data_IF_699160640710
#
_entry.id   IF_699160640710
#
_cell.length_a   1.000
_cell.length_b   1.000
_cell.length_c   1.000
_cell.angle_alpha   90.00
_cell.angle_beta   90.00
_cell.angle_gamma   90.00
#
_symmetry.space_group_name_H-M   'P 1'
#
loop_
_entity.id
_entity.type
_entity.pdbx_description
1 polymer ?
#
# COMPACT_ATOMS: atom_id res chain seq x y z
N UNK A 1 3.19 7.75 87.45
CA UNK A 1 3.91 7.19 86.35
C UNK A 1 3.37 5.15 86.59
N UNK A 2 2.52 5.58 85.14
CA UNK A 2 2.70 3.71 84.50
C UNK A 2 2.48 3.85 83.11
N UNK A 3 3.72 3.42 82.12
CA UNK A 3 3.57 3.15 80.83
C UNK A 3 2.59 1.81 80.69
N UNK A 4 2.33 1.46 79.71
CA UNK A 4 1.92 0.23 78.83
C UNK A 4 1.07 -0.47 78.47
N UNK A 5 1.11 -0.28 76.46
CA UNK A 5 0.72 -1.34 76.14
C UNK A 5 -0.74 -1.44 75.67
N UNK A 6 -1.37 -1.38 74.59
CA UNK A 6 -2.38 -2.43 74.07
C UNK A 6 -3.12 -1.90 72.53
N UNK A 7 -2.80 -2.16 71.30
CA UNK A 7 -2.81 -1.90 70.15
C UNK A 7 -4.33 -2.14 69.83
N UNK A 8 -4.56 -1.10 69.37
CA UNK A 8 -6.32 -1.13 68.36
C UNK A 8 -6.11 -1.28 66.94
N UNK A 9 -6.79 -2.17 66.61
CA UNK A 9 -6.92 -2.74 65.14
C UNK A 9 -7.60 -3.58 65.50
N UNK A 10 -8.94 -3.29 65.20
CA UNK A 10 -10.26 -4.51 65.04
C UNK A 10 -10.00 -5.04 63.68
N UNK A 11 -10.70 -6.21 63.20
CA UNK A 11 -10.57 -6.58 62.09
C UNK A 11 -11.30 -6.30 60.55
N UNK A 12 -10.72 -6.04 59.78
CA UNK A 12 -10.80 -5.61 58.76
C UNK A 12 -11.78 -6.49 58.34
N UNK A 13 -13.41 -6.42 57.73
CA UNK A 13 -13.77 -6.75 56.66
C UNK A 13 -13.87 -6.80 55.39
N UNK A 14 -12.94 -7.67 54.47
CA UNK A 14 -13.29 -7.46 53.23
C UNK A 14 -14.20 -8.66 53.06
N UNK A 15 -15.32 -7.54 52.71
CA UNK A 15 -16.40 -8.60 51.18
C UNK A 15 -15.44 -9.13 50.29
N UNK A 16 -14.81 -9.95 49.98
CA UNK A 16 -14.65 -10.72 49.13
C UNK A 16 -15.85 -11.03 48.18
N UNK A 17 -16.44 -10.62 46.70
CA UNK A 17 -17.35 -10.58 45.90
C UNK A 17 -17.02 -12.06 45.36
N UNK A 18 -17.51 -13.14 45.72
CA UNK A 18 -17.16 -14.62 45.07
C UNK A 18 -17.64 -14.29 43.45
N UNK A 19 -17.62 -14.21 42.61
CA UNK A 19 -17.58 -14.09 40.85
C UNK A 19 -17.65 -15.57 41.06
N UNK A 20 -18.89 -16.19 40.54
CA UNK A 20 -18.83 -17.84 40.24
C UNK A 20 -18.40 -17.47 38.87
N UNK A 21 -17.67 -18.50 38.36
CA UNK A 21 -17.45 -18.59 36.97
C UNK A 21 -18.68 -18.80 36.35
N UNK A 22 -18.05 -17.84 35.82
CA UNK A 22 -19.55 -17.82 34.25
C UNK A 22 -19.11 -19.11 33.37
N UNK A 23 -19.54 -19.96 32.95
CA UNK A 23 -19.21 -20.70 31.62
C UNK A 23 -19.29 -20.13 30.43
N UNK A 24 -18.26 -19.69 30.30
CA UNK A 24 -17.44 -19.01 29.17
C UNK A 24 -17.65 -20.55 27.96
N UNK A 25 -18.90 -20.15 27.06
CA UNK A 25 -19.39 -21.38 25.91
C UNK A 25 -17.66 -21.04 25.03
N UNK A 26 -17.19 -22.20 24.57
CA UNK A 26 -15.55 -22.34 23.84
C UNK A 26 -16.49 -21.59 22.43
N UNK A 27 -15.06 -20.43 22.57
CA UNK A 27 -15.07 -19.65 21.71
C UNK A 27 -15.43 -20.41 19.99
N UNK A 28 -16.56 -19.77 19.48
CA UNK A 28 -17.01 -20.75 18.18
C UNK A 28 -15.64 -20.05 17.33
N UNK A 29 -14.87 -21.09 16.08
CA UNK A 29 -13.97 -20.61 15.02
C UNK A 29 -15.24 -19.75 14.53
N UNK A 30 -14.56 -18.36 14.43
CA UNK A 30 -15.12 -17.37 13.67
C UNK A 30 -15.46 -18.15 11.90
N UNK A 31 -15.91 -17.52 10.88
CA UNK A 31 -16.27 -18.35 9.79
C UNK A 31 -14.64 -17.89 8.90
N UNK A 32 -13.87 -19.28 9.11
CA UNK A 32 -12.85 -19.62 8.32
C UNK A 32 -13.02 -19.83 6.36
N UNK A 33 -12.92 -18.43 6.34
CA UNK A 33 -12.94 -18.23 4.35
C UNK A 33 -11.82 -18.92 4.59
N UNK A 34 -11.63 -19.97 4.06
CA UNK A 34 -10.56 -20.57 3.28
C UNK A 34 -9.89 -19.47 2.37
N UNK A 35 -9.00 -18.60 2.69
CA UNK A 35 -7.75 -18.29 2.05
C UNK A 35 -7.18 -18.85 1.45
N UNK A 36 -7.75 -19.81 0.00
CA UNK A 36 -6.85 -20.21 -0.83
C UNK A 36 -5.80 -19.58 -1.32
N UNK A 37 -4.36 -20.36 -0.60
CA UNK A 37 -3.40 -19.42 -0.67
C UNK A 37 -2.67 -19.46 -2.15
N UNK A 38 -3.38 -18.64 -2.94
CA UNK A 38 -3.22 -18.47 -4.72
C UNK A 38 -1.20 -18.50 -4.79
N UNK A 39 -1.23 -19.37 -5.66
CA UNK A 39 0.42 -19.26 -6.05
C UNK A 39 0.70 -17.66 -6.48
N UNK A 40 1.73 -16.81 -5.99
CA UNK A 40 2.02 -15.94 -6.39
C UNK A 40 1.60 -15.95 -8.32
N UNK A 41 1.25 -14.86 -8.91
CA UNK A 41 0.99 -14.60 -10.58
C UNK A 41 1.44 -13.72 -11.26
N UNK A 42 3.17 -12.97 -11.52
CA UNK A 42 3.50 -12.46 -12.19
C UNK A 42 3.09 -11.47 -13.44
N UNK A 43 3.22 -10.36 -13.69
CA UNK A 43 2.59 -10.00 -14.66
C UNK A 43 3.58 -8.81 -15.62
N UNK A 44 3.82 -8.92 -16.98
CA UNK A 44 4.40 -7.39 -17.62
C UNK A 44 3.27 -7.31 -18.84
N UNK A 45 2.85 -6.02 -18.17
CA UNK A 45 1.83 -5.33 -19.85
C UNK A 45 2.52 -5.77 -20.69
N UNK A 46 2.19 -5.54 -22.45
CA UNK A 46 2.91 -5.79 -23.62
C UNK A 46 3.97 -4.34 -24.02
N UNK A 47 4.84 -4.99 -24.29
CA UNK A 47 6.02 -4.19 -24.64
C UNK A 47 6.58 -3.54 -23.86
N UNK A 48 6.92 -2.20 -23.28
CA UNK A 48 7.78 -1.66 -22.59
C UNK A 48 7.95 -2.71 -21.27
N UNK A 49 6.84 -3.17 -20.70
CA UNK A 49 6.43 -3.73 -19.48
C UNK A 49 7.45 -5.65 -20.05
N UNK A 50 7.08 -6.44 -20.95
CA UNK A 50 8.06 -7.27 -21.78
C UNK A 50 9.35 -7.33 -21.77
N UNK A 51 10.00 -6.06 -22.26
CA UNK A 51 11.17 -5.62 -22.54
C UNK A 51 11.77 -5.30 -20.74
N UNK A 52 11.10 -4.68 -20.17
CA UNK A 52 11.98 -4.14 -18.73
C UNK A 52 11.98 -5.68 -17.95
N UNK A 53 11.15 -6.70 -18.31
CA UNK A 53 10.76 -7.79 -17.97
C UNK A 53 12.22 -8.62 -18.06
N UNK A 54 12.79 -9.23 -19.28
CA UNK A 54 13.62 -9.36 -19.71
C UNK A 54 15.51 -8.75 -19.55
N UNK A 55 15.09 -7.36 -19.73
CA UNK A 55 16.50 -6.88 -19.79
C UNK A 55 16.89 -6.47 -18.19
N UNK A 56 15.52 -5.97 -17.41
CA UNK A 56 16.03 -5.39 -15.88
C UNK A 56 15.11 -7.00 -14.56
N UNK A 57 15.17 -7.64 -15.11
CA UNK A 57 14.50 -9.02 -14.55
C UNK A 57 14.23 -8.79 -13.09
N UNK A 58 12.60 -8.00 -13.74
CA UNK A 58 11.39 -7.99 -12.61
C UNK A 58 10.30 -7.51 -13.40
N UNK A 59 9.07 -8.01 -12.82
CA UNK A 59 7.46 -7.81 -13.33
C UNK A 59 6.97 -6.34 -13.04
N UNK A 60 5.63 -6.15 -13.81
CA UNK A 60 5.27 -4.61 -13.31
C UNK A 60 4.42 -4.98 -12.15
N UNK A 61 3.59 -6.40 -12.14
CA UNK A 61 2.58 -6.61 -11.25
C UNK A 61 2.75 -7.57 -10.61
N UNK A 62 2.38 -8.30 -9.42
CA UNK A 62 1.92 -9.80 -9.00
C UNK A 62 0.57 -9.63 -8.32
N UNK A 63 0.23 -10.57 -8.64
CA UNK A 63 -1.65 -11.02 -7.95
C UNK A 63 -1.31 -12.22 -6.81
N UNK A 64 -1.50 -12.02 -5.41
CA UNK A 64 -1.41 -13.09 -4.60
C UNK A 64 -2.73 -12.63 -4.09
N UNK A 65 -4.21 -13.68 -4.69
CA UNK A 65 -5.13 -13.70 -4.45
C UNK A 65 -6.20 -12.69 -4.55
N UNK A 66 -6.48 -12.02 -3.57
CA UNK A 66 -7.11 -10.64 -3.47
C UNK A 66 -6.50 -9.55 -3.49
N UNK A 67 -5.13 -9.83 -3.35
CA UNK A 67 -4.28 -8.55 -3.62
C UNK A 67 -3.25 -8.44 -4.40
N UNK A 68 -3.15 -7.33 -5.43
CA UNK A 68 -2.47 -6.75 -6.50
C UNK A 68 -1.24 -5.78 -5.88
N UNK A 69 -0.12 -5.82 -6.25
CA UNK A 69 1.07 -4.60 -5.63
C UNK A 69 2.12 -4.66 -7.26
N UNK A 70 2.26 -3.79 -7.33
CA UNK A 70 2.71 -2.88 -8.73
C UNK A 70 4.35 -2.83 -8.09
N UNK A 71 5.00 -2.86 -9.15
CA UNK A 71 6.55 -2.30 -9.16
C UNK A 71 6.26 -1.00 -9.03
N UNK A 72 7.55 0.14 -9.12
CA UNK A 72 7.65 1.37 -9.13
C UNK A 72 7.46 1.42 -10.47
N UNK A 73 6.55 2.48 -11.06
CA UNK A 73 5.84 3.03 -11.93
C UNK A 73 6.49 4.80 -12.21
N UNK A 74 7.44 4.75 -13.30
CA UNK A 74 7.74 6.21 -13.60
C UNK A 74 6.97 6.54 -15.10
N UNK A 75 6.94 7.76 -15.44
CA UNK A 75 6.54 8.20 -16.60
C UNK A 75 7.27 7.83 -18.09
N UNK A 76 7.33 6.67 -18.33
CA UNK A 76 7.63 6.03 -19.56
C UNK A 76 6.09 5.96 -20.47
N UNK A 77 6.47 5.99 -21.84
CA UNK A 77 5.58 5.65 -22.72
C UNK A 77 5.17 4.08 -22.12
N UNK A 78 4.29 3.29 -21.96
CA UNK A 78 4.01 1.85 -22.01
C UNK A 78 4.22 1.34 -23.47
N UNK A 79 4.37 1.68 -24.69
CA UNK A 79 4.28 0.91 -25.95
C UNK A 79 6.04 1.19 -26.59
N UNK A 80 6.46 2.55 -26.20
CA UNK A 80 8.42 2.81 -26.92
C UNK A 80 9.43 2.71 -26.14
N UNK A 81 8.57 2.90 -24.13
CA UNK A 81 10.02 3.23 -23.11
C UNK A 81 10.59 4.20 -23.24
N UNK A 82 9.82 5.33 -23.97
CA UNK A 82 10.55 6.87 -23.99
C UNK A 82 9.67 7.58 -22.65
N UNK A 83 10.70 8.18 -21.90
CA UNK A 83 10.09 9.34 -20.87
C UNK A 83 9.76 10.57 -21.25
N UNK A 84 8.74 10.71 -20.62
CA UNK A 84 7.97 12.24 -20.60
C UNK A 84 8.91 13.24 -20.55
N UNK A 85 9.11 14.01 -21.16
CA UNK A 85 10.53 15.25 -20.94
C UNK A 85 9.90 16.20 -19.89
N UNK A 86 8.74 16.58 -20.08
CA UNK A 86 7.56 17.21 -19.05
C UNK A 86 7.71 16.99 -18.02
N UNK A 87 7.67 17.72 -16.85
CA UNK A 87 7.25 16.98 -15.50
C UNK A 87 6.29 16.81 -15.06
N UNK A 88 5.09 17.63 -15.58
CA UNK A 88 3.85 17.33 -14.86
C UNK A 88 3.66 16.34 -15.90
N UNK A 89 3.27 15.87 -17.48
CA UNK A 89 3.47 14.91 -18.20
C UNK A 89 3.80 13.78 -17.86
N UNK A 90 5.24 13.64 -16.82
CA UNK A 90 5.51 12.87 -16.33
C UNK A 90 4.27 12.30 -15.14
N UNK A 91 4.57 13.28 -14.46
CA UNK A 91 3.47 12.66 -13.63
C UNK A 91 2.37 11.75 -14.35
N UNK A 92 1.34 12.62 -15.02
CA UNK A 92 0.31 11.92 -15.93
C UNK A 92 0.71 10.42 -16.12
N UNK A 93 1.97 10.25 -16.93
CA UNK A 93 1.93 9.08 -17.37
C UNK A 93 2.54 7.84 -15.95
N UNK A 94 2.96 8.44 -15.19
CA UNK A 94 2.71 7.29 -14.27
C UNK A 94 1.36 6.74 -13.47
N UNK A 95 1.05 7.92 -13.61
CA UNK A 95 -0.71 7.43 -12.95
C UNK A 95 -1.39 6.38 -13.75
N UNK A 96 -1.28 7.05 -15.39
CA UNK A 96 -1.48 6.05 -16.72
C UNK A 96 -1.09 4.46 -16.40
N UNK A 97 0.50 3.98 -16.27
CA UNK A 97 1.11 3.20 -15.71
C UNK A 97 0.25 2.21 -14.65
N UNK A 98 0.55 2.83 -14.12
CA UNK A 98 0.28 2.23 -12.33
C UNK A 98 -1.59 1.47 -12.56
N UNK A 99 -2.35 2.12 -13.45
CA UNK A 99 -3.35 2.41 -13.90
C UNK A 99 -3.44 0.98 -14.61
N UNK A 100 -2.69 0.77 -15.75
CA UNK A 100 -2.35 -0.09 -16.83
C UNK A 100 -1.56 -1.62 -15.76
N UNK A 101 -0.94 -1.22 -14.92
CA UNK A 101 -0.09 -2.27 -14.24
C UNK A 101 -1.13 -3.14 -13.33
N UNK A 102 -2.23 -2.22 -12.82
CA UNK A 102 -2.92 -2.87 -11.82
C UNK A 102 -4.30 -3.56 -12.94
N UNK A 103 -4.99 -2.82 -13.69
CA UNK A 103 -5.48 -3.64 -14.83
C UNK A 103 -5.27 -4.64 -15.36
N UNK A 104 -3.79 -4.86 -15.82
CA UNK A 104 -3.41 -5.91 -16.51
C UNK A 104 -2.85 -6.85 -15.74
N UNK A 105 -3.30 -7.43 -14.52
CA UNK A 105 -3.30 -8.14 -12.96
C UNK A 105 -4.74 -8.34 -12.75
N UNK A 106 -5.65 -7.81 -13.57
CA UNK A 106 -7.25 -8.31 -13.53
C UNK A 106 -7.81 -7.16 -12.33
N UNK A 107 -6.89 -6.37 -11.91
CA UNK A 107 -7.72 -5.04 -11.00
C UNK A 107 -8.75 -4.43 -11.75
N UNK A 108 -9.34 -3.54 -11.18
CA UNK A 108 -10.05 -2.43 -11.50
C UNK A 108 -9.47 -0.83 -11.51
N UNK A 109 -8.18 -0.86 -10.97
CA UNK A 109 -7.25 0.40 -10.85
C UNK A 109 -7.41 1.09 -9.73
N UNK A 110 -6.92 2.22 -9.86
CA UNK A 110 -7.01 3.50 -8.86
C UNK A 110 -7.75 3.76 -7.77
N UNK A 111 -9.10 2.88 -7.81
CA UNK A 111 -10.23 3.06 -6.83
C UNK A 111 -10.09 1.82 -5.75
N UNK A 112 -8.78 0.87 -6.42
CA UNK A 112 -8.95 -0.17 -5.64
C UNK A 112 -7.73 -0.26 -4.66
N UNK A 113 -6.39 1.12 -4.44
CA UNK A 113 -5.17 1.28 -4.10
C UNK A 113 -5.60 1.13 -2.53
N UNK A 114 -5.20 0.92 -1.50
CA UNK A 114 -5.32 1.04 -0.30
C UNK A 114 -3.66 1.18 0.56
N UNK A 115 -2.63 1.17 -0.31
CA UNK A 115 -1.36 1.41 0.02
C UNK A 115 -0.65 1.96 -0.82
N UNK A 116 0.48 3.25 -0.42
CA UNK A 116 1.29 3.21 -2.12
C UNK A 116 2.82 4.01 -1.21
N UNK A 117 4.01 3.78 -1.31
CA UNK A 117 5.35 4.64 -1.89
C UNK A 117 5.29 5.62 -2.68
N UNK A 118 5.56 6.79 -2.96
CA UNK A 118 5.67 7.54 -3.41
C UNK A 118 7.46 8.40 -2.94
N UNK A 119 8.30 8.11 -4.43
CA UNK A 119 9.45 8.70 -4.76
C UNK A 119 9.77 9.90 -5.17
N UNK A 120 10.46 11.09 -5.02
CA UNK A 120 10.48 11.62 -5.61
C UNK A 120 11.93 12.35 -5.67
N UNK A 121 12.43 12.86 -6.57
CA UNK A 121 14.30 13.11 -6.73
C UNK A 121 14.13 14.57 -5.69
N UNK A 122 14.66 14.95 -5.32
CA UNK A 122 15.37 15.77 -4.46
C UNK A 122 14.87 17.72 -5.29
N UNK A 123 15.45 17.26 -5.92
CA UNK A 123 15.04 18.51 -6.56
C UNK A 123 14.02 19.05 -6.90
N UNK A 124 12.70 18.44 -6.58
CA UNK A 124 12.12 18.54 -7.11
C UNK A 124 10.71 18.41 -5.91
N UNK A 125 11.40 17.97 -4.65
CA UNK A 125 11.00 17.87 -3.33
C UNK A 125 10.18 19.01 -2.82
N UNK A 126 10.58 20.37 -3.27
CA UNK A 126 9.77 21.76 -2.93
C UNK A 126 9.55 22.82 -4.14
N UNK A 127 8.97 21.88 -5.28
CA UNK A 127 8.59 22.45 -6.42
C UNK A 127 7.05 22.36 -6.05
N UNK A 128 6.39 23.48 -5.90
CA UNK A 128 5.06 23.17 -5.56
C UNK A 128 4.12 23.10 -7.23
N UNK A 129 4.33 23.56 -7.76
CA UNK A 129 3.99 23.12 -9.30
C UNK A 129 3.80 21.52 -9.62
N UNK A 130 5.12 20.91 -9.42
CA UNK A 130 5.23 19.09 -9.32
C UNK A 130 4.47 18.51 -8.30
N UNK A 131 4.50 18.67 -6.86
CA UNK A 131 3.85 18.60 -6.05
C UNK A 131 2.52 18.86 -6.07
N UNK A 132 1.69 19.97 -6.09
CA UNK A 132 0.24 20.46 -6.13
C UNK A 132 -0.08 19.75 -7.67
N UNK A 133 0.16 19.00 -8.44
CA UNK A 133 0.55 17.97 -9.86
C UNK A 133 -0.24 17.22 -9.46
N UNK A 134 1.09 16.44 -8.41
CA UNK A 134 1.25 14.91 -7.72
C UNK A 134 -0.31 14.66 -6.96
N UNK A 135 -0.30 15.68 -5.90
CA UNK A 135 -1.32 15.78 -5.11
C UNK A 135 -3.19 15.89 -5.86
N UNK A 136 -3.16 16.75 -7.15
CA UNK A 136 -4.35 17.09 -7.83
C UNK A 136 -4.69 15.44 -8.23
N UNK A 137 -3.43 14.54 -9.06
CA UNK A 137 -3.78 13.57 -9.64
C UNK A 137 -4.12 12.66 -8.59
N UNK A 138 -3.62 12.56 -7.13
CA UNK A 138 -4.42 11.60 -6.46
C UNK A 138 -5.82 12.01 -6.16
N UNK A 139 -6.28 13.47 -5.75
CA UNK A 139 -7.23 13.32 -5.61
C UNK A 139 -8.57 13.24 -6.77
N UNK A 140 -8.18 12.88 -8.10
CA UNK A 140 -8.55 12.97 -9.64
C UNK A 140 -8.68 11.63 -9.73
N UNK A 141 -8.05 10.39 -9.58
CA UNK A 141 -7.79 9.04 -9.68
C UNK A 141 -8.31 7.82 -8.52
N UNK A 142 -8.63 8.84 -7.42
CA UNK A 142 -8.92 7.93 -6.11
C UNK A 142 -10.08 9.31 -5.36
N UNK A 143 -10.93 9.45 -6.30
CA UNK A 143 -12.30 10.69 -5.77
C UNK A 143 -12.81 9.96 -4.31
N UNK A 144 -12.92 9.02 -3.76
CA UNK A 144 -13.65 7.98 -2.96
C UNK A 144 -13.12 7.56 -1.84
N UNK A 145 -11.17 7.89 -1.85
CA UNK A 145 -10.87 6.98 -0.52
C UNK A 145 -9.31 8.29 -0.54
N UNK A 146 -8.90 7.98 0.73
CA UNK A 146 -6.99 8.29 0.67
C UNK A 146 -6.30 7.12 1.22
N UNK A 147 -5.76 6.85 0.09
CA UNK A 147 -4.86 5.36 1.03
C UNK A 147 -3.43 5.70 1.85
N UNK A 148 -3.39 5.04 2.42
CA UNK A 148 -1.81 5.05 3.08
C UNK A 148 -0.73 5.07 2.31
N UNK A 149 0.24 6.55 2.85
CA UNK A 149 1.11 6.95 1.66
C UNK A 149 2.29 7.02 2.52
N UNK A 150 3.44 6.68 1.62
CA UNK A 150 4.99 7.02 2.26
C UNK A 150 5.60 7.88 1.41
N UNK A 151 6.01 8.86 1.54
CA UNK A 151 6.49 10.04 0.39
C UNK A 151 8.03 10.04 1.04
N UNK A 152 8.82 9.92 -0.10
CA UNK A 152 10.26 9.96 0.37
C UNK A 152 10.95 10.87 -1.12
N UNK A 153 12.09 11.66 -0.09
CA UNK A 153 12.56 12.43 -1.14
C UNK A 153 13.86 11.85 -1.15
N UNK A 154 14.68 11.43 -2.71
CA UNK A 154 15.65 10.31 -2.96
C UNK A 154 16.83 11.44 -3.97
N UNK A 155 18.01 10.56 -3.97
CA UNK A 155 18.95 11.59 -4.78
C UNK A 155 18.65 11.21 -6.24
N UNK A 156 18.17 9.73 -6.84
CA UNK A 156 18.10 9.20 -7.92
C UNK A 156 16.94 8.36 -7.96
N UNK A 157 16.54 8.42 -9.28
CA UNK A 157 15.17 7.03 -9.35
C UNK A 157 16.32 6.79 -10.50
N UNK A 158 15.53 5.66 -10.88
CA UNK A 158 15.67 4.30 -12.48
C UNK A 158 15.79 5.86 -13.91
N UNK A 159 15.81 4.59 -14.83
CA UNK A 159 15.95 5.02 -16.18
C UNK A 159 17.74 4.91 -16.51
N UNK A 160 17.34 4.29 -17.65
CA UNK A 160 19.05 3.49 -18.00
C UNK A 160 19.39 5.42 -18.77
N UNK A 161 20.73 5.23 -20.26
CA UNK A 161 21.35 6.34 -20.37
C UNK A 161 20.09 7.70 -20.94
N UNK A 162 18.92 7.85 -20.74
CA UNK A 162 17.82 9.02 -21.13
C UNK A 162 18.04 9.48 -20.12
N UNK A 163 17.21 11.11 -19.78
CA UNK A 163 16.83 11.27 -18.86
C UNK A 163 16.50 10.63 -17.68
N UNK A 164 16.48 11.06 -16.34
CA UNK A 164 16.45 10.49 -15.51
C UNK A 164 14.90 10.29 -14.93
N UNK A 165 14.20 9.23 -14.28
CA UNK A 165 12.54 9.72 -13.69
C UNK A 165 12.69 10.75 -12.55
N UNK A 166 11.64 11.37 -12.95
CA UNK A 166 11.96 12.98 -11.57
C UNK A 166 10.99 11.94 -10.71
N UNK A 167 9.98 11.22 -10.75
CA UNK A 167 8.92 10.52 -9.38
C UNK A 167 8.82 9.33 -9.91
N UNK A 168 8.37 8.07 -8.91
CA UNK A 168 8.05 6.84 -8.99
C UNK A 168 6.97 6.49 -7.94
N UNK A 169 6.05 5.79 -8.37
CA UNK A 169 5.16 5.34 -7.82
C UNK A 169 5.16 3.98 -7.65
N UNK A 170 4.81 3.31 -6.05
CA UNK A 170 4.35 2.01 -6.44
C UNK A 170 3.32 1.58 -5.72
N UNK A 171 2.71 1.03 -5.81
CA UNK A 171 0.87 0.67 -4.88
C UNK A 171 0.68 -0.67 -4.70
N UNK A 172 0.03 -1.04 -3.50
CA UNK A 172 -1.10 -2.30 -3.22
C UNK A 172 -2.52 -1.73 -3.11
N UNK A 173 -3.04 -2.74 -3.78
CA UNK A 173 -4.66 -2.90 -4.04
C UNK A 173 -5.54 -3.84 -3.24
N UNK A 174 -6.44 -3.88 -3.46
CA UNK A 174 -7.73 -4.98 -2.81
C UNK A 174 -8.69 -5.17 -3.87
N UNK A 175 -8.38 -6.65 -4.42
CA UNK A 175 -9.50 -6.82 -5.64
C UNK A 175 -9.58 -8.16 -5.00
N UNK A 176 -10.72 -8.43 -4.36
CA UNK A 176 -11.43 -9.86 -3.78
C UNK A 176 -11.67 -10.65 -5.40
N UNK A 177 -11.62 -11.60 -5.57
CA UNK A 177 -11.76 -12.08 -6.83
C UNK A 177 -13.52 -12.59 -6.09
N UNK A 178 -14.86 -12.45 -6.85
CA UNK A 178 -15.48 -13.06 -6.03
C UNK A 178 -16.10 -14.29 -6.40
N UNK A 179 -16.28 -15.38 -5.31
CA UNK A 179 -16.30 -16.73 -5.40
C UNK A 179 -17.61 -17.06 -5.94
N UNK A 180 -17.42 -17.57 -7.04
CA UNK A 180 -18.58 -17.67 -7.60
C UNK A 180 -19.52 -18.59 -6.78
N UNK A 181 -20.98 -18.98 -6.73
CA UNK A 181 -21.34 -19.75 -5.97
C UNK A 181 -21.87 -20.52 -5.95
#
# INVERSE_FOLDING_TARGET
MLEGGGSRGGPVNVNILLIKPFDVPPLRPGPTAASTMSKPQFFAYPKQGEVVRELFWYSQSVRVGDRIEVSGQGGWDPLTGRMKTDPLEEIDQVFENVQLALTHAGGKGWAQVYSMRVYVVESYWDDEAFLGHLIGSLKRWMPDHQPLMTAVGVAKLGAGPSAGMRVEIEVAAHDPVEKGE
#
